data_IF_310548650842
#
_entry.id   IF_310548650842
#
_cell.length_a   1.000
_cell.length_b   1.000
_cell.length_c   1.000
_cell.angle_alpha   90.00
_cell.angle_beta   90.00
_cell.angle_gamma   90.00
#
_symmetry.space_group_name_H-M   'P 1'
#
loop_
_entity.id
_entity.type
_entity.pdbx_description
1 polymer ?
#
# COMPACT_ATOMS: atom_id res chain seq x y z
N UNK A 1 2.65 -17.35 32.82
CA UNK A 1 3.68 -17.64 32.42
C UNK A 1 2.98 -17.52 31.23
N UNK A 2 2.78 -16.10 30.09
CA UNK A 2 2.56 -16.25 28.91
C UNK A 2 3.17 -16.12 27.69
N UNK A 3 2.85 -17.05 27.03
CA UNK A 3 4.21 -17.29 26.03
C UNK A 3 4.13 -16.44 24.98
N UNK A 4 5.23 -15.87 24.69
CA UNK A 4 5.02 -14.61 23.79
C UNK A 4 5.14 -15.19 22.21
N UNK A 5 4.58 -15.69 21.96
CA UNK A 5 4.73 -16.73 20.23
C UNK A 5 3.06 -15.76 19.71
N UNK A 6 1.97 -15.74 21.17
CA UNK A 6 0.89 -15.01 20.69
C UNK A 6 0.91 -13.77 20.30
N UNK A 7 2.12 -12.93 20.61
CA UNK A 7 2.13 -11.52 20.15
C UNK A 7 3.02 -11.12 18.87
N UNK A 8 3.50 -12.46 18.07
CA UNK A 8 4.56 -12.05 17.15
C UNK A 8 3.12 -12.69 15.67
N UNK A 9 2.04 -13.20 16.44
CA UNK A 9 0.85 -13.04 15.31
C UNK A 9 0.34 -12.66 14.95
N UNK A 10 0.12 -11.73 16.10
CA UNK A 10 -0.93 -10.65 16.32
C UNK A 10 -0.66 -9.63 15.19
N UNK A 11 0.35 -9.35 15.09
CA UNK A 11 0.80 -8.20 13.82
C UNK A 11 0.30 -8.31 12.69
N UNK A 12 0.85 -9.63 12.28
CA UNK A 12 0.31 -9.81 10.58
C UNK A 12 -1.21 -10.05 10.51
N UNK A 13 -1.82 -10.65 11.66
CA UNK A 13 -2.95 -10.90 11.67
C UNK A 13 -4.22 -9.28 11.84
N UNK A 14 -3.36 -8.14 12.20
CA UNK A 14 -4.32 -6.68 12.26
C UNK A 14 -3.98 -6.25 11.10
N UNK A 15 -2.38 -6.36 10.11
CA UNK A 15 -2.40 -6.11 8.96
C UNK A 15 -2.82 -6.85 7.68
N UNK A 16 -3.16 -8.29 7.87
CA UNK A 16 -4.03 -8.98 6.78
C UNK A 16 -5.96 -8.33 7.72
N UNK A 17 -6.18 -8.46 8.28
CA UNK A 17 -7.49 -8.18 8.71
C UNK A 17 -7.53 -6.28 8.14
N UNK A 18 -6.44 -5.55 7.94
CA UNK A 18 -6.50 -4.24 7.96
C UNK A 18 -6.35 -3.81 6.03
N UNK A 19 -5.86 -4.62 5.82
CA UNK A 19 -5.76 -4.86 4.10
C UNK A 19 -7.03 -5.62 3.34
N UNK A 20 -7.57 -6.32 4.38
CA UNK A 20 -9.12 -6.87 3.64
C UNK A 20 -9.91 -6.10 4.33
N UNK A 21 -10.15 -4.91 5.24
CA UNK A 21 -11.30 -4.39 5.57
C UNK A 21 -11.21 -3.06 4.56
N UNK A 22 -10.03 -2.57 4.15
CA UNK A 22 -10.06 -1.70 3.29
C UNK A 22 -10.16 -2.51 1.57
N UNK A 23 -10.18 -3.67 1.03
CA UNK A 23 -10.45 -4.32 -0.13
C UNK A 23 -12.00 -4.85 -0.37
N UNK A 24 -12.93 -4.52 1.33
CA UNK A 24 -14.23 -5.15 1.39
C UNK A 24 -14.92 -4.15 0.86
N UNK A 25 -14.52 -2.23 1.03
CA UNK A 25 -14.88 -1.17 0.98
C UNK A 25 -15.02 -1.08 -0.54
N UNK A 26 -14.19 -1.78 -1.52
CA UNK A 26 -14.34 -1.28 -3.08
C UNK A 26 -15.30 -1.56 -3.47
N UNK A 27 -16.21 -0.84 -4.26
CA UNK A 27 -17.69 -0.82 -5.23
C UNK A 27 -17.87 -1.97 -5.49
N UNK A 28 -16.13 -2.56 -6.21
CA UNK A 28 -16.53 -4.25 -6.84
C UNK A 28 -17.03 -4.64 -5.99
N UNK A 29 -16.84 -5.26 -4.62
CA UNK A 29 -16.53 -6.37 -3.63
C UNK A 29 -17.70 -6.13 -3.28
N UNK A 30 -18.49 -5.48 -3.02
CA UNK A 30 -20.14 -4.66 -2.89
C UNK A 30 -21.30 -5.36 -3.55
N UNK A 31 -20.66 -4.79 -5.09
CA UNK A 31 -21.75 -5.40 -6.08
C UNK A 31 -21.31 -7.08 -6.17
N UNK A 32 -20.25 -7.64 -6.08
CA UNK A 32 -19.68 -8.88 -6.32
C UNK A 32 -20.75 -9.55 -5.04
N UNK A 33 -20.75 -9.44 -3.98
CA UNK A 33 -21.70 -10.26 -2.62
C UNK A 33 -22.94 -10.00 -2.92
N UNK A 34 -23.64 -8.58 -3.51
CA UNK A 34 -24.66 -8.73 -3.77
C UNK A 34 -25.53 -9.57 -5.35
N UNK A 35 -24.73 -9.47 -6.39
CA UNK A 35 -24.85 -10.16 -7.32
C UNK A 35 -24.82 -11.70 -6.84
N UNK A 36 -23.71 -12.20 -5.94
CA UNK A 36 -23.74 -13.44 -5.30
C UNK A 36 -25.14 -13.87 -4.88
N UNK A 37 -25.34 -12.75 -3.41
CA UNK A 37 -26.45 -13.28 -3.07
C UNK A 37 -27.31 -13.53 -3.85
N UNK A 38 -27.96 -12.72 -4.65
CA UNK A 38 -29.33 -12.68 -5.69
C UNK A 38 -29.08 -14.20 -6.62
N UNK A 39 -27.75 -14.60 -7.20
CA UNK A 39 -27.46 -15.81 -7.59
C UNK A 39 -27.46 -17.12 -6.99
N UNK A 40 -27.54 -16.73 -5.85
CA UNK A 40 -27.29 -18.14 -4.65
C UNK A 40 -28.57 -17.64 -3.67
N UNK A 41 -29.54 -17.07 -4.25
CA UNK A 41 -31.02 -16.82 -3.46
C UNK A 41 -31.14 -17.82 -2.43
N UNK A 42 -31.62 -19.12 -3.12
CA UNK A 42 -31.91 -20.59 -2.29
C UNK A 42 -30.88 -20.92 -1.21
N UNK A 43 -29.23 -20.45 -1.44
CA UNK A 43 -28.54 -21.10 -0.31
C UNK A 43 -28.94 -19.65 1.08
N UNK A 44 -28.63 -18.25 0.70
CA UNK A 44 -29.04 -17.66 1.39
C UNK A 44 -30.70 -17.85 2.09
N UNK A 45 -31.76 -17.92 1.03
CA UNK A 45 -32.67 -18.39 2.25
C UNK A 45 -32.79 -19.67 3.08
N UNK A 46 -32.08 -20.81 2.00
CA UNK A 46 -31.70 -21.96 3.23
C UNK A 46 -31.03 -21.78 4.98
N UNK A 47 -29.86 -20.53 4.80
CA UNK A 47 -29.18 -20.31 5.62
C UNK A 47 -29.64 -19.76 6.88
N UNK A 48 -30.70 -18.96 6.43
CA UNK A 48 -31.63 -17.59 7.16
C UNK A 48 -32.88 -17.63 7.97
N UNK A 49 -33.50 -18.76 6.47
CA UNK A 49 -35.03 -18.83 6.91
C UNK A 49 -35.46 -20.48 7.41
N UNK A 50 -34.36 -20.83 7.05
CA UNK A 50 -34.83 -22.09 6.77
C UNK A 50 -34.29 -23.31 8.60
N UNK A 51 -35.02 -22.63 9.39
CA UNK A 51 -35.04 -23.18 10.78
C UNK A 51 -35.13 -24.50 11.05
N UNK A 52 -35.47 -25.29 10.12
CA UNK A 52 -35.78 -26.92 10.20
C UNK A 52 -34.16 -28.08 9.89
N UNK A 53 -33.64 -27.27 9.48
CA UNK A 53 -32.02 -27.98 8.94
C UNK A 53 -31.24 -28.16 10.49
N UNK A 54 -31.05 -29.26 10.94
CA UNK A 54 -30.36 -29.41 12.54
C UNK A 54 -28.70 -29.27 11.63
N UNK A 55 -28.42 -29.45 10.51
CA UNK A 55 -27.08 -29.36 9.99
C UNK A 55 -26.62 -28.15 9.41
N UNK A 56 -26.57 -27.39 9.47
CA UNK A 56 -26.07 -26.18 8.43
C UNK A 56 -25.03 -26.27 7.63
N UNK A 57 -23.98 -26.63 8.56
CA UNK A 57 -22.95 -27.59 8.49
C UNK A 57 -22.98 -28.68 6.42
N UNK A 58 -23.52 -29.10 6.65
CA UNK A 58 -23.83 -30.31 5.81
C UNK A 58 -24.77 -29.34 4.34
N UNK A 59 -25.32 -28.41 4.51
CA UNK A 59 -25.75 -27.60 3.45
C UNK A 59 -24.57 -26.86 2.67
N UNK A 60 -23.90 -26.56 3.57
CA UNK A 60 -22.73 -25.25 3.34
C UNK A 60 -21.58 -26.80 2.31
N UNK A 61 -21.68 -28.19 2.59
CA UNK A 61 -20.95 -28.53 1.67
C UNK A 61 -20.96 -28.86 0.83
N UNK A 62 -22.27 -29.30 0.54
CA UNK A 62 -23.19 -29.84 -0.52
C UNK A 62 -23.05 -28.71 -1.55
N UNK A 63 -22.91 -27.29 -0.99
CA UNK A 63 -23.38 -26.34 -1.92
C UNK A 63 -22.22 -25.83 -2.47
N UNK A 64 -21.07 -25.62 -1.86
CA UNK A 64 -19.82 -24.92 -1.69
C UNK A 64 -19.05 -26.13 -2.60
N UNK A 65 -19.14 -27.32 -3.36
CA UNK A 65 -18.44 -28.63 -3.26
C UNK A 65 -17.68 -28.21 -4.46
N UNK A 66 -16.09 -27.95 -3.87
CA UNK A 66 -15.06 -27.11 -4.15
C UNK A 66 -14.41 -28.08 -5.13
N UNK A 67 -14.69 -28.85 -5.14
CA UNK A 67 -13.99 -29.96 -5.93
C UNK A 67 -14.66 -30.36 -7.39
N UNK A 68 -15.72 -29.75 -7.67
CA UNK A 68 -16.62 -29.51 -9.16
C UNK A 68 -16.29 -28.63 -9.91
N UNK A 69 -15.79 -28.75 -11.21
CA UNK A 69 -15.44 -27.62 -12.59
C UNK A 69 -16.68 -27.13 -12.58
N UNK A 70 -18.13 -27.42 -11.87
CA UNK A 70 -18.96 -26.24 -12.61
C UNK A 70 -19.23 -25.67 -11.18
N UNK A 71 -18.11 -25.41 -10.30
CA UNK A 71 -18.56 -24.51 -8.81
C UNK A 71 -17.64 -23.48 -9.49
N UNK A 72 -16.33 -23.42 -10.12
CA UNK A 72 -15.47 -22.35 -10.80
C UNK A 72 -15.82 -21.52 -11.79
N UNK A 73 -16.93 -22.54 -12.80
CA UNK A 73 -17.19 -22.16 -13.98
C UNK A 73 -18.46 -20.88 -13.77
N UNK A 74 -19.41 -21.52 -12.49
CA UNK A 74 -20.81 -20.73 -11.91
C UNK A 74 -20.13 -19.23 -11.11
N UNK A 75 -18.71 -19.85 -10.71
CA UNK A 75 -18.25 -18.33 -9.93
C UNK A 75 -17.57 -17.53 -10.96
N UNK A 76 -16.56 -17.97 -12.00
CA UNK A 76 -16.16 -17.23 -13.17
C UNK A 76 -17.56 -16.37 -13.67
N UNK A 77 -18.55 -17.19 -13.77
CA UNK A 77 -19.83 -16.30 -14.52
C UNK A 77 -20.00 -15.17 -13.39
N UNK A 78 -20.08 -15.68 -12.17
CA UNK A 78 -20.47 -14.63 -11.38
C UNK A 78 -19.65 -13.71 -11.47
N UNK A 79 -18.46 -13.44 -11.12
CA UNK A 79 -17.52 -12.24 -11.29
C UNK A 79 -17.64 -11.84 -12.47
N UNK A 80 -18.02 -12.42 -13.88
CA UNK A 80 -18.07 -11.94 -15.03
C UNK A 80 -19.50 -10.93 -15.46
N UNK A 81 -20.50 -11.33 -14.86
CA UNK A 81 -21.67 -10.29 -14.23
C UNK A 81 -21.23 -9.44 -13.63
N UNK A 82 -20.99 -9.56 -12.45
CA UNK A 82 -20.51 -8.33 -11.55
C UNK A 82 -19.95 -7.38 -12.45
N UNK A 83 -19.25 -7.60 -13.22
CA UNK A 83 -18.19 -6.67 -13.82
C UNK A 83 -18.88 -6.34 -14.54
N UNK A 84 -19.91 -6.51 -15.56
CA UNK A 84 -20.62 -6.47 -15.92
C UNK A 84 -21.68 -5.27 -15.90
N UNK A 85 -21.98 -5.75 -14.70
CA UNK A 85 -23.13 -5.06 -13.98
C UNK A 85 -22.15 -3.38 -13.27
N UNK A 86 -21.06 -3.43 -12.77
CA UNK A 86 -19.77 -2.27 -12.53
C UNK A 86 -19.89 -1.41 -13.33
N UNK A 87 -19.50 -2.01 -14.99
CA UNK A 87 -19.79 -0.56 -16.05
C UNK A 87 -20.97 -0.13 -16.38
N UNK A 88 -21.84 -1.15 -16.35
CA UNK A 88 -23.40 -0.59 -16.91
C UNK A 88 -23.92 0.97 -16.11
N UNK A 89 -23.53 0.40 -14.21
CA UNK A 89 -23.81 1.18 -13.29
C UNK A 89 -22.48 2.69 -13.49
N UNK A 90 -22.13 2.60 -13.85
CA UNK A 90 -20.53 3.63 -13.94
C UNK A 90 -21.22 4.60 -15.54
N UNK A 91 -21.54 3.74 -16.39
CA UNK A 91 -22.15 4.62 -17.51
C UNK A 91 -23.25 5.24 -17.15
N UNK A 92 -24.48 4.50 -16.61
CA UNK A 92 -25.20 5.44 -15.59
C UNK A 92 -25.13 6.52 -15.02
N UNK A 93 -24.32 6.50 -13.97
CA UNK A 93 -23.50 7.75 -13.26
C UNK A 93 -23.05 8.70 -13.90
N UNK A 94 -22.25 8.51 -15.22
CA UNK A 94 -21.91 9.85 -16.07
C UNK A 94 -22.85 10.04 -16.97
N UNK A 95 -24.11 9.25 -17.69
CA UNK A 95 -25.02 9.73 -17.94
C UNK A 95 -25.64 10.73 -17.28
N UNK A 96 -25.84 10.37 -15.82
CA UNK A 96 -26.79 11.48 -14.55
C UNK A 96 -26.16 12.86 -14.44
N UNK A 97 -24.64 12.66 -14.71
CA UNK A 97 -23.75 13.69 -14.03
C UNK A 97 -23.71 14.65 -15.77
N UNK A 98 -23.55 13.88 -17.00
CA UNK A 98 -24.50 14.81 -17.63
C UNK A 98 -25.56 15.47 -18.05
N UNK A 99 -26.58 14.65 -17.80
CA UNK A 99 -27.97 15.19 -17.66
C UNK A 99 -28.02 16.34 -16.52
N UNK A 100 -27.13 16.01 -15.45
CA UNK A 100 -27.35 17.13 -14.93
C UNK A 100 -26.17 18.55 -15.18
N UNK A 101 -25.32 18.85 -15.66
CA UNK A 101 -24.40 19.13 -16.41
C UNK A 101 -25.09 19.97 -17.54
N UNK A 102 -25.91 19.31 -18.42
CA UNK A 102 -26.78 20.01 -19.29
C UNK A 102 -27.99 20.72 -18.68
N UNK A 103 -28.95 20.40 -17.35
CA UNK A 103 -29.51 20.76 -16.93
C UNK A 103 -29.34 22.22 -16.50
N UNK A 104 -28.14 21.95 -15.76
CA UNK A 104 -27.45 22.91 -14.97
C UNK A 104 -26.80 24.52 -16.02
N UNK A 105 -26.77 24.02 -16.71
CA UNK A 105 -26.20 24.91 -18.46
C UNK A 105 -27.33 25.67 -18.53
N UNK A 106 -28.62 24.73 -18.57
CA UNK A 106 -29.95 25.29 -19.99
C UNK A 106 -30.26 26.47 -18.42
N UNK A 107 -30.71 26.15 -16.52
CA UNK A 107 -30.88 26.96 -15.96
C UNK A 107 -30.40 28.17 -16.21
N UNK A 108 -29.06 28.17 -15.92
CA UNK A 108 -28.14 28.96 -15.81
C UNK A 108 -28.31 29.98 -17.32
N UNK A 109 -28.52 29.44 -18.66
CA UNK A 109 -28.71 30.17 -19.92
C UNK A 109 -30.08 31.07 -19.68
N UNK A 110 -31.36 29.94 -18.99
CA UNK A 110 -32.72 30.39 -18.54
C UNK A 110 -32.21 31.51 -17.65
N UNK A 111 -31.98 31.36 -16.45
CA UNK A 111 -32.03 32.38 -15.76
C UNK A 111 -31.10 33.90 -16.22
N UNK A 112 -29.73 33.42 -16.95
CA UNK A 112 -29.26 34.66 -17.64
C UNK A 112 -30.52 35.27 -18.43
N UNK A 113 -30.97 34.57 -19.46
CA UNK A 113 -31.82 35.39 -20.31
C UNK A 113 -32.81 36.26 -19.47
N UNK A 114 -33.33 35.93 -18.44
CA UNK A 114 -34.47 36.41 -17.85
C UNK A 114 -33.76 37.75 -16.98
N UNK A 115 -32.23 37.66 -16.27
CA UNK A 115 -31.72 38.32 -15.84
C UNK A 115 -31.60 39.72 -16.75
N UNK A 116 -30.75 38.91 -17.93
CA UNK A 116 -30.15 39.94 -19.07
C UNK A 116 -32.03 40.45 -19.67
N UNK A 117 -32.93 40.30 -19.48
CA UNK A 117 -33.80 41.02 -20.17
C UNK A 117 -34.79 41.87 -18.65
N UNK A 118 -34.05 41.85 -17.68
CA UNK A 118 -34.52 42.99 -16.72
C UNK A 118 -33.79 43.48 -15.76
N UNK A 119 -31.88 43.18 -16.07
CA UNK A 119 -31.11 44.22 -15.67
C UNK A 119 -29.79 44.28 -16.79
N UNK A 120 -29.71 45.00 -17.05
CA UNK A 120 -28.99 46.08 -17.81
C UNK A 120 -27.72 46.43 -16.68
N UNK A 121 -27.45 45.40 -16.50
CA UNK A 121 -26.32 45.57 -15.08
C UNK A 121 -25.16 46.75 -15.90
N UNK A 122 -25.28 47.83 -14.97
CA UNK A 122 -24.24 49.35 -15.36
C UNK A 122 -22.92 48.46 -15.97
N UNK A 123 -22.22 49.17 -16.51
CA UNK A 123 -20.92 48.87 -17.44
C UNK A 123 -19.70 48.95 -16.34
N UNK A 124 -20.00 49.60 -15.13
CA UNK A 124 -18.79 49.50 -14.18
C UNK A 124 -19.09 48.14 -13.50
N UNK A 125 -20.47 47.60 -12.91
CA UNK A 125 -20.27 45.83 -12.15
C UNK A 125 -19.97 45.42 -13.52
N UNK A 126 -19.67 45.12 -14.65
CA UNK A 126 -19.26 43.88 -15.34
C UNK A 126 -17.57 44.72 -15.35
N UNK A 127 -16.96 45.74 -15.53
CA UNK A 127 -15.97 45.73 -15.62
C UNK A 127 -15.80 45.38 -13.90
N UNK A 128 -15.94 45.64 -13.12
CA UNK A 128 -15.42 45.00 -11.57
C UNK A 128 -15.67 43.57 -11.44
N UNK A 129 -16.56 42.93 -12.05
CA UNK A 129 -16.66 41.61 -12.13
C UNK A 129 -15.36 41.12 -12.86
N UNK A 130 -15.03 41.52 -14.10
CA UNK A 130 -13.77 41.06 -14.97
C UNK A 130 -12.81 41.27 -14.37
N UNK A 131 -12.49 42.19 -13.38
CA UNK A 131 -10.97 42.74 -13.00
C UNK A 131 -11.29 41.79 -11.60
N UNK A 132 -12.21 41.17 -11.25
CA UNK A 132 -12.10 40.29 -9.63
C UNK A 132 -11.78 38.74 -10.44
N UNK A 133 -12.36 38.34 -11.39
CA UNK A 133 -11.73 37.26 -12.28
C UNK A 133 -10.03 37.04 -12.54
N UNK A 134 -10.43 38.44 -13.56
CA UNK A 134 -8.78 38.30 -13.29
C UNK A 134 -7.71 38.14 -12.35
N UNK A 135 -8.02 38.93 -11.14
CA UNK A 135 -7.43 38.64 -10.08
C UNK A 135 -7.45 37.41 -9.72
N UNK A 136 -8.58 36.73 -9.54
CA UNK A 136 -8.38 35.29 -9.21
C UNK A 136 -7.69 34.31 -9.94
N UNK A 137 -7.90 34.75 -11.32
CA UNK A 137 -7.23 33.89 -12.42
C UNK A 137 -5.75 33.86 -12.12
N UNK A 138 -5.39 35.62 -12.02
CA UNK A 138 -4.14 35.38 -11.36
C UNK A 138 -3.26 34.62 -10.07
N UNK A 139 -4.15 34.65 -9.10
CA UNK A 139 -4.17 34.06 -7.70
C UNK A 139 -4.17 32.88 -7.82
N UNK A 140 -4.75 31.83 -8.79
CA UNK A 140 -5.30 30.61 -9.11
C UNK A 140 -3.71 29.95 -9.89
N UNK A 141 -3.18 30.71 -10.76
CA UNK A 141 -1.65 30.54 -11.37
C UNK A 141 -0.56 30.53 -10.02
N UNK A 142 -0.57 31.51 -9.39
CA UNK A 142 0.61 31.56 -8.62
C UNK A 142 0.28 30.40 -7.37
N UNK A 143 -0.65 29.90 -6.85
CA UNK A 143 -1.54 28.99 -6.37
C UNK A 143 -0.41 27.62 -6.96
N UNK A 144 -1.04 27.44 -7.97
CA UNK A 144 -0.43 26.33 -9.29
C UNK A 144 0.77 26.17 -9.55
N UNK A 145 1.48 27.32 -9.07
CA UNK A 145 3.12 27.05 -9.01
C UNK A 145 3.49 27.12 -8.13
N UNK A 146 2.70 27.64 -7.06
CA UNK A 146 3.47 27.16 -4.96
C UNK A 146 3.33 25.44 -5.01
N UNK A 147 2.08 25.15 -5.86
CA UNK A 147 2.41 23.29 -5.70
C UNK A 147 3.00 22.76 -6.14
N UNK A 148 3.56 23.34 -7.47
CA UNK A 148 4.41 22.52 -8.29
C UNK A 148 6.09 22.52 -7.78
N UNK A 149 6.27 23.94 -7.37
CA UNK A 149 7.32 23.78 -6.46
C UNK A 149 7.41 22.94 -5.12
N UNK A 150 6.19 23.21 -4.24
CA UNK A 150 6.20 22.25 -3.23
C UNK A 150 6.23 20.64 -3.66
N UNK A 151 5.55 19.84 -5.19
CA UNK A 151 5.95 18.75 -5.11
C UNK A 151 7.46 18.57 -5.66
N UNK A 152 8.04 19.31 -6.30
CA UNK A 152 9.08 19.26 -6.92
C UNK A 152 10.22 18.63 -5.30
N UNK A 153 9.96 20.23 -4.54
CA UNK A 153 10.59 19.87 -3.52
C UNK A 153 10.35 18.70 -2.66
N UNK A 154 9.02 17.84 -2.36
CA UNK A 154 8.69 16.99 -1.70
C UNK A 154 9.38 16.05 -2.44
N UNK A 155 9.36 15.40 -3.95
CA UNK A 155 10.22 14.66 -4.19
C UNK A 155 11.61 14.53 -4.17
N UNK A 156 12.42 15.93 -4.12
CA UNK A 156 14.14 15.57 -3.64
C UNK A 156 13.91 15.33 -2.33
N UNK A 157 13.13 15.40 -1.55
CA UNK A 157 13.29 15.10 -0.09
C UNK A 157 12.82 13.28 -0.29
N UNK A 158 12.30 12.73 -1.12
CA UNK A 158 11.47 11.67 -1.16
C UNK A 158 12.70 10.75 -1.47
N UNK A 159 13.87 10.81 -2.64
CA UNK A 159 14.72 10.52 -2.99
C UNK A 159 16.16 10.67 -2.44
N UNK A 160 15.96 12.06 -1.42
CA UNK A 160 17.18 11.92 -0.44
C UNK A 160 16.98 11.03 1.08
N UNK A 161 15.93 11.07 1.02
CA UNK A 161 15.38 9.38 2.18
C UNK A 161 15.66 8.51 1.58
N UNK A 162 14.98 7.62 0.13
CA UNK A 162 15.11 6.59 -0.54
C UNK A 162 16.95 6.16 -0.31
N UNK A 163 17.64 7.32 -0.48
CA UNK A 163 18.74 7.07 -0.71
C UNK A 163 19.50 7.07 0.66
N UNK A 164 19.47 7.71 1.93
CA UNK A 164 19.59 7.10 2.70
C UNK A 164 19.23 5.76 3.62
N UNK A 165 18.06 5.61 3.53
CA UNK A 165 17.69 4.07 3.69
C UNK A 165 18.39 3.31 3.11
N UNK A 166 18.80 3.11 1.86
CA UNK A 166 19.69 2.41 0.79
C UNK A 166 21.35 2.37 1.68
N UNK A 167 21.71 3.34 2.11
CA UNK A 167 22.79 3.67 2.79
C UNK A 167 22.74 2.74 3.91
N UNK A 168 21.53 2.72 4.78
CA UNK A 168 21.37 2.36 6.00
C UNK A 168 20.88 0.66 5.75
N UNK A 169 20.90 0.34 5.01
CA UNK A 169 20.86 -1.23 4.38
C UNK A 169 22.01 -1.94 4.18
N UNK A 170 22.35 -1.25 3.63
CA UNK A 170 23.80 -1.45 3.21
C UNK A 170 24.68 -1.37 4.03
N UNK A 171 24.51 -0.82 4.92
CA UNK A 171 25.87 -0.86 6.66
C UNK A 171 25.15 -1.72 7.73
N UNK A 172 23.78 -2.32 7.45
CA UNK A 172 23.19 -3.24 8.28
C UNK A 172 23.53 -4.69 7.91
N UNK A 173 23.75 -4.91 6.11
CA UNK A 173 24.09 -6.00 5.42
C UNK A 173 26.32 -6.03 6.17
N UNK A 174 26.09 -5.01 5.65
CA UNK A 174 27.91 -5.34 6.44
C UNK A 174 28.10 -5.56 7.79
N UNK A 175 27.39 -4.91 8.68
CA UNK A 175 27.28 -5.34 9.96
C UNK A 175 27.19 -6.94 10.54
N UNK A 176 26.05 -7.07 9.85
CA UNK A 176 25.91 -8.54 9.83
C UNK A 176 26.81 -9.57 9.07
N UNK A 177 27.31 -8.77 8.15
CA UNK A 177 28.58 -9.98 7.68
C UNK A 177 29.89 -10.09 8.52
N UNK A 178 30.12 -8.81 9.28
CA UNK A 178 31.28 -8.37 10.45
C UNK A 178 31.00 -9.24 11.16
N UNK A 179 29.68 -9.58 12.19
CA UNK A 179 29.19 -9.92 13.15
C UNK A 179 29.34 -11.76 13.08
N UNK A 180 29.13 -11.85 11.81
CA UNK A 180 28.96 -13.35 11.05
C UNK A 180 31.01 -13.93 11.25
N UNK A 181 31.49 -12.95 10.62
CA UNK A 181 32.99 -13.29 10.12
C UNK A 181 33.36 -13.30 11.90
N UNK A 182 33.32 -12.61 12.94
CA UNK A 182 33.35 -12.26 14.24
C UNK A 182 33.24 -14.08 14.61
N UNK A 183 31.88 -14.45 14.50
CA UNK A 183 31.29 -16.00 15.28
C UNK A 183 32.14 -16.86 14.74
N UNK A 184 32.44 -16.92 13.20
CA UNK A 184 33.39 -17.95 12.96
C UNK A 184 34.55 -17.96 13.32
N UNK A 185 34.98 -16.62 13.84
CA UNK A 185 36.58 -16.27 14.52
C UNK A 185 36.33 -17.44 15.81
N UNK A 186 35.56 -16.64 16.62
CA UNK A 186 35.38 -17.27 17.77
C UNK A 186 35.05 -19.17 18.11
N UNK A 187 33.98 -19.45 16.89
CA UNK A 187 33.97 -21.05 17.09
C UNK A 187 35.02 -21.21 16.52
N UNK A 188 35.79 -21.02 15.94
CA UNK A 188 37.37 -21.77 15.57
C UNK A 188 38.37 -21.49 16.67
N UNK A 189 38.61 -20.29 17.23
CA UNK A 189 39.35 -20.23 18.08
C UNK A 189 39.03 -21.07 19.31
N UNK A 190 37.63 -21.57 19.91
CA UNK A 190 37.30 -22.11 21.15
C UNK A 190 37.07 -23.91 20.63
N UNK A 191 37.16 -24.29 19.20
CA UNK A 191 37.54 -25.35 18.77
C UNK A 191 39.30 -25.34 19.04
N UNK A 192 40.18 -24.99 19.13
CA UNK A 192 41.44 -24.81 18.73
C UNK A 192 42.07 -24.71 20.56
N UNK A 193 41.34 -24.12 21.28
CA UNK A 193 41.71 -23.56 22.16
C UNK A 193 41.04 -25.25 23.30
N UNK A 194 39.77 -25.70 23.14
CA UNK A 194 39.71 -27.33 23.39
C UNK A 194 40.32 -27.85 23.32
N UNK A 195 41.00 -27.96 21.56
CA UNK A 195 42.59 -29.22 21.52
C UNK A 195 43.66 -28.55 22.34
N UNK A 196 44.15 -27.42 22.76
CA UNK A 196 45.55 -26.66 22.90
C UNK A 196 45.35 -27.08 24.06
N UNK A 197 44.34 -27.18 24.97
CA UNK A 197 44.30 -28.00 26.09
C UNK A 197 45.02 -29.14 26.14
N UNK A 198 45.50 -29.58 25.54
CA UNK A 198 45.96 -31.34 25.23
C UNK A 198 47.35 -31.03 24.80
N UNK A 199 48.00 -29.97 24.56
CA UNK A 199 49.49 -30.42 23.74
C UNK A 199 50.02 -28.31 24.21
N UNK A 200 51.51 -28.36 24.10
CA UNK A 200 52.48 -27.35 24.36
C UNK A 200 52.64 -26.60 23.32
N UNK A 201 52.71 -27.23 22.08
CA UNK A 201 53.60 -26.69 20.96
C UNK A 201 53.00 -25.56 20.08
N UNK A 202 52.18 -24.38 20.72
CA UNK A 202 50.84 -23.92 19.62
C UNK A 202 51.03 -22.41 19.93
N UNK A 203 52.23 -21.90 20.04
CA UNK A 203 52.68 -20.06 19.66
C UNK A 203 52.08 -19.55 18.61
N UNK A 204 52.44 -20.65 17.12
CA UNK A 204 52.35 -19.77 15.99
C UNK A 204 50.62 -20.09 15.45
N UNK A 205 49.71 -21.13 16.02
CA UNK A 205 48.76 -21.01 15.81
C UNK A 205 47.86 -19.75 16.02
N UNK A 206 47.86 -19.56 17.78
CA UNK A 206 47.80 -18.19 18.18
C UNK A 206 47.98 -16.98 17.79
N UNK A 207 49.28 -16.79 17.37
CA UNK A 207 49.71 -15.67 16.26
C UNK A 207 49.02 -15.68 15.33
N UNK A 208 48.68 -16.83 13.88
CA UNK A 208 47.60 -16.71 13.16
C UNK A 208 46.11 -16.06 13.62
N UNK A 209 45.93 -16.52 14.78
CA UNK A 209 44.45 -16.17 15.06
C UNK A 209 44.79 -14.71 15.51
N UNK A 210 45.44 -13.97 15.86
CA UNK A 210 45.16 -12.98 16.22
C UNK A 210 45.23 -12.17 15.16
N UNK A 211 46.15 -12.65 14.31
CA UNK A 211 46.26 -11.92 13.03
C UNK A 211 44.87 -12.00 12.41
N UNK A 212 44.29 -12.93 12.41
CA UNK A 212 42.95 -12.70 11.50
C UNK A 212 41.85 -11.72 12.40
N UNK A 213 41.58 -11.35 13.74
CA UNK A 213 41.06 -10.68 14.61
C UNK A 213 41.44 -9.15 14.53
N UNK A 214 43.00 -9.03 13.88
CA UNK A 214 43.23 -7.56 13.56
C UNK A 214 43.13 -7.38 12.69
N UNK A 215 42.93 -8.07 10.94
CA UNK A 215 42.70 -8.00 9.98
C UNK A 215 41.35 -7.94 9.81
N UNK A 216 40.25 -8.25 10.31
CA UNK A 216 38.45 -7.98 10.58
C UNK A 216 38.39 -6.92 11.15
N UNK A 217 38.86 -6.54 12.23
CA UNK A 217 38.98 -5.14 12.88
C UNK A 217 39.31 -3.67 11.82
N UNK A 218 40.66 -3.87 11.22
CA UNK A 218 41.17 -3.17 10.44
C UNK A 218 39.94 -2.80 9.62
N UNK A 219 39.33 -3.73 9.19
CA UNK A 219 38.17 -3.76 7.95
C UNK A 219 36.98 -3.22 8.19
N UNK A 220 36.75 -3.63 9.73
CA UNK A 220 35.50 -2.69 10.33
C UNK A 220 35.82 -1.14 10.60
N UNK A 221 36.81 -1.00 11.16
CA UNK A 221 37.29 0.94 11.01
C UNK A 221 37.54 1.43 9.77
N UNK A 222 37.74 0.45 8.78
CA UNK A 222 37.98 1.34 7.24
C UNK A 222 36.19 1.70 6.80
N UNK A 223 35.72 0.63 7.10
CA UNK A 223 33.95 0.65 6.58
C UNK A 223 33.45 1.42 7.53
N UNK A 224 33.63 2.40 8.72
CA UNK A 224 33.22 2.77 9.67
C UNK A 224 33.49 4.52 9.13
N UNK A 225 34.43 4.85 8.76
CA UNK A 225 34.96 5.55 8.24
C UNK A 225 33.93 6.48 7.08
N UNK A 226 33.16 7.42 7.14
CA UNK A 226 32.37 8.25 6.28
C UNK A 226 32.75 8.01 4.73
N UNK A 227 31.58 7.69 3.66
CA UNK A 227 31.84 7.80 2.63
C UNK A 227 32.13 9.55 2.04
N UNK A 228 32.38 10.67 2.47
CA UNK A 228 32.75 11.39 2.77
C UNK A 228 33.46 12.24 1.56
N UNK A 229 34.40 11.20 0.76
CA UNK A 229 35.44 11.50 -0.33
C UNK A 229 35.56 11.29 -1.72
N UNK A 230 33.84 11.30 -1.79
CA UNK A 230 33.06 11.02 -3.40
C UNK A 230 32.33 12.15 -3.39
N UNK A 231 32.20 12.89 -3.22
CA UNK A 231 31.31 14.40 -3.54
C UNK A 231 32.49 15.24 -3.67
N UNK A 232 32.90 15.55 -4.68
CA UNK A 232 33.67 16.50 -4.76
C UNK A 232 33.68 16.55 -6.68
#
# INVERSE_FOLDING_TARGET
>A
MTIPFLSLLKKPLDTVSEEMTSKFRTPFFTTYAFVWVISNNMFVYNLFFNSSISDKSRILENQLNLNELSFYLESFLTIGISLITLVVFYLILNISRSISMLSEERIKLNILKKLKSKTIGSIDEVKFWKSKADDLTIKNRHLEDDISSSRSSLNYVEDKLENKENQLNKNKELCNNTINEVKTLLEKNLYTHNRLAKDESFKSEIDAIKRSFDNVFIRYENAKKPLTLMAG
#
